data_IF_433987532158
#
_entry.id   IF_433987532158
#
_cell.length_a   1.000
_cell.length_b   1.000
_cell.length_c   1.000
_cell.angle_alpha   90.00
_cell.angle_beta   90.00
_cell.angle_gamma   90.00
#
_symmetry.space_group_name_H-M   'P 1'
#
loop_
_entity.id
_entity.type
_entity.pdbx_description
1 polymer ?
#
# COMPACT_ATOMS: atom_id res chain seq x y z
N UNK A 1 28.50 14.41 7.65
CA UNK A 1 27.62 12.94 7.40
C UNK A 1 27.33 12.32 8.85
N UNK A 2 26.47 12.39 8.94
CA UNK A 2 25.48 11.78 10.14
C UNK A 2 25.14 10.20 9.84
N UNK A 3 25.93 9.26 10.40
CA UNK A 3 25.74 8.41 10.73
C UNK A 3 24.56 8.18 11.17
N UNK A 4 23.24 7.60 10.37
CA UNK A 4 22.49 6.92 10.92
C UNK A 4 22.43 5.28 10.89
N UNK A 5 22.88 5.25 12.13
CA UNK A 5 22.86 3.88 12.67
C UNK A 5 21.53 3.40 12.54
N UNK A 6 21.05 2.57 11.95
CA UNK A 6 19.87 1.85 11.99
C UNK A 6 19.59 1.26 13.68
N UNK A 7 18.59 1.92 14.03
CA UNK A 7 18.69 1.35 15.59
C UNK A 7 18.64 -0.19 15.54
N UNK A 8 18.98 -1.22 15.48
CA UNK A 8 19.19 -2.97 15.88
C UNK A 8 17.79 -2.46 17.37
N UNK A 9 16.94 -3.43 16.93
CA UNK A 9 15.76 -3.18 17.41
C UNK A 9 16.33 -4.15 18.90
N UNK A 10 16.63 -3.92 20.08
CA UNK A 10 16.78 -4.53 20.95
C UNK A 10 16.24 -5.94 21.11
N UNK A 11 14.49 -5.10 20.75
CA UNK A 11 13.63 -6.69 21.07
C UNK A 11 13.94 -7.79 20.14
N UNK A 12 14.13 -7.41 18.85
CA UNK A 12 14.19 -8.66 17.66
C UNK A 12 15.41 -9.62 18.03
N UNK A 13 16.64 -8.78 18.60
CA UNK A 13 17.69 -9.69 19.30
C UNK A 13 17.55 -10.37 20.25
N UNK A 14 16.92 -9.78 21.02
CA UNK A 14 16.37 -10.29 22.15
C UNK A 14 15.66 -12.05 21.62
N UNK A 15 14.68 -11.93 21.08
CA UNK A 15 13.69 -12.86 20.60
C UNK A 15 14.48 -14.16 20.07
N UNK A 16 15.86 -13.55 18.69
CA UNK A 16 16.37 -14.30 18.61
C UNK A 16 17.20 -15.19 19.36
N UNK A 17 17.80 -14.71 20.45
CA UNK A 17 18.41 -15.51 21.77
C UNK A 17 17.51 -16.42 22.09
N UNK A 18 16.52 -15.70 22.67
CA UNK A 18 15.59 -16.78 22.92
C UNK A 18 15.17 -17.79 22.37
N UNK A 19 14.99 -17.62 20.98
CA UNK A 19 14.59 -18.49 19.82
C UNK A 19 16.02 -19.95 20.36
N UNK A 20 17.27 -19.56 20.06
CA UNK A 20 17.97 -20.18 19.72
C UNK A 20 18.60 -20.75 21.04
N UNK A 21 18.14 -19.93 22.33
CA UNK A 21 18.36 -20.88 24.22
C UNK A 21 17.37 -22.54 23.39
N UNK A 22 16.02 -21.77 23.53
CA UNK A 22 14.71 -23.07 23.14
C UNK A 22 15.08 -23.60 22.12
N UNK A 23 15.26 -23.71 20.72
CA UNK A 23 16.37 -24.36 19.96
C UNK A 23 17.42 -25.41 20.48
N UNK A 24 18.18 -25.31 20.91
CA UNK A 24 19.14 -25.76 21.64
C UNK A 24 18.68 -26.75 23.07
N UNK A 25 17.69 -26.01 23.75
CA UNK A 25 17.33 -27.32 24.82
C UNK A 25 16.56 -28.63 24.19
N UNK A 26 15.52 -28.13 22.95
CA UNK A 26 14.74 -28.90 21.98
C UNK A 26 15.58 -30.19 21.34
N UNK A 27 16.89 -29.56 20.58
CA UNK A 27 18.05 -30.46 20.05
C UNK A 27 18.46 -31.55 21.14
N UNK A 28 18.64 -30.89 22.22
CA UNK A 28 18.63 -32.46 23.66
C UNK A 28 18.18 -33.19 23.56
N UNK A 29 16.60 -33.33 23.26
CA UNK A 29 15.70 -34.27 23.46
C UNK A 29 15.04 -34.80 22.76
N UNK A 30 15.21 -34.31 21.21
CA UNK A 30 14.50 -34.51 20.31
C UNK A 30 14.98 -34.50 19.12
N UNK A 31 15.23 -34.99 18.02
CA UNK A 31 15.14 -34.95 16.53
C UNK A 31 14.81 -33.37 16.02
N UNK A 32 15.18 -32.44 16.12
CA UNK A 32 14.76 -30.89 15.44
C UNK A 32 15.03 -31.11 14.10
N UNK A 33 14.14 -31.37 12.66
CA UNK A 33 14.67 -31.60 11.53
C UNK A 33 14.52 -30.02 11.02
N UNK A 34 13.38 -29.43 11.59
CA UNK A 34 13.15 -27.99 10.77
C UNK A 34 12.79 -26.96 11.65
N UNK A 35 13.19 -25.57 11.12
CA UNK A 35 13.30 -24.88 12.37
C UNK A 35 13.27 -23.42 11.46
N UNK A 36 12.67 -22.46 11.78
CA UNK A 36 12.05 -21.52 11.36
C UNK A 36 11.97 -19.69 12.33
N UNK A 37 12.37 -18.86 12.18
CA UNK A 37 12.24 -17.50 13.14
C UNK A 37 11.80 -16.51 12.14
N UNK A 38 12.60 -16.58 11.00
CA UNK A 38 12.31 -15.20 10.21
C UNK A 38 11.37 -15.08 8.95
N UNK A 39 10.77 -13.78 9.73
CA UNK A 39 9.60 -13.30 8.64
C UNK A 39 10.25 -12.44 7.56
N UNK A 40 9.35 -12.02 6.48
CA UNK A 40 10.03 -10.63 5.60
C UNK A 40 10.41 -9.84 6.67
N UNK A 41 10.07 -9.37 7.29
CA UNK A 41 11.37 -8.22 8.37
C UNK A 41 12.65 -8.48 8.85
N UNK A 42 12.36 -9.78 9.63
CA UNK A 42 13.91 -10.52 9.87
C UNK A 42 14.99 -10.58 8.31
N UNK A 43 13.80 -11.36 7.76
CA UNK A 43 14.78 -11.63 6.05
C UNK A 43 15.34 -10.29 6.07
N UNK A 44 14.78 -9.23 5.84
CA UNK A 44 15.48 -7.52 5.46
C UNK A 44 16.36 -7.63 6.13
N UNK A 45 16.33 -7.98 7.55
CA UNK A 45 17.30 -6.94 8.68
C UNK A 45 18.44 -8.62 9.16
N UNK A 46 18.51 -9.58 7.69
CA UNK A 46 18.91 -10.75 8.73
C UNK A 46 19.07 -11.23 9.23
N UNK A 47 18.58 -11.20 10.11
CA UNK A 47 18.11 -12.39 11.17
C UNK A 47 17.46 -13.72 11.11
N UNK A 48 18.00 -14.54 11.40
CA UNK A 48 17.72 -16.13 11.48
C UNK A 48 17.75 -16.72 10.52
N UNK A 49 18.89 -16.65 8.97
CA UNK A 49 18.90 -16.81 7.79
C UNK A 49 19.83 -18.05 7.71
N UNK A 50 20.40 -19.04 8.75
CA UNK A 50 21.08 -19.77 9.34
C UNK A 50 20.03 -21.22 9.62
N UNK A 51 18.90 -20.86 9.91
CA UNK A 51 17.91 -21.86 9.97
C UNK A 51 17.06 -22.37 8.69
N UNK A 52 16.83 -24.12 9.15
CA UNK A 52 16.50 -24.38 8.43
C UNK A 52 15.32 -23.91 6.97
N UNK A 53 14.47 -23.26 7.24
CA UNK A 53 13.86 -22.20 6.51
C UNK A 53 13.59 -20.63 6.65
N UNK A 54 13.00 -20.31 5.85
CA UNK A 54 12.25 -18.82 5.77
C UNK A 54 11.02 -18.77 5.73
N UNK A 55 10.08 -17.39 6.44
CA UNK A 55 8.90 -17.31 5.90
C UNK A 55 8.63 -16.41 5.42
N UNK A 56 8.86 -15.53 4.06
CA UNK A 56 8.30 -14.39 3.74
C UNK A 56 7.18 -14.46 2.88
N UNK A 57 6.74 -13.46 2.98
CA UNK A 57 5.42 -12.73 3.11
C UNK A 57 5.08 -12.12 2.04
N UNK A 58 4.76 -10.70 2.33
CA UNK A 58 4.86 -8.95 2.08
C UNK A 58 5.90 -8.84 1.03
N UNK A 59 7.33 -9.18 0.98
CA UNK A 59 8.86 -9.15 0.00
C UNK A 59 8.52 -9.87 -1.25
N UNK A 60 7.79 -11.15 -1.07
CA UNK A 60 7.60 -11.87 -1.94
C UNK A 60 6.25 -11.14 -3.57
N UNK A 61 5.79 -10.01 -2.55
CA UNK A 61 4.60 -9.16 -3.50
C UNK A 61 5.54 -7.63 -3.82
N UNK A 62 7.06 -7.52 -3.53
CA UNK A 62 8.02 -6.58 -3.73
C UNK A 62 7.64 -5.80 -1.98
N UNK A 63 6.75 -5.10 -1.63
CA UNK A 63 6.88 -4.61 -0.59
C UNK A 63 7.92 -4.51 0.35
N UNK A 64 8.46 -3.72 1.31
CA UNK A 64 9.55 -3.90 2.45
C UNK A 64 8.67 -3.43 3.54
N UNK A 65 9.27 -4.51 4.20
CA UNK A 65 8.47 -4.85 5.49
C UNK A 65 9.19 -4.01 6.74
N UNK A 66 10.57 -3.72 6.61
CA UNK A 66 10.95 -3.29 7.66
C UNK A 66 11.55 -1.71 7.09
N UNK A 67 11.75 -0.87 8.23
CA UNK A 67 12.52 0.24 7.95
C UNK A 67 10.74 2.07 8.08
N UNK A 68 11.27 3.02 7.59
CA UNK A 68 10.93 4.01 7.37
C UNK A 68 10.84 3.82 5.80
N UNK A 69 9.33 4.36 5.82
CA UNK A 69 8.90 4.47 4.41
C UNK A 69 9.36 5.64 3.13
N UNK A 70 10.82 6.20 4.06
CA UNK A 70 11.79 7.16 3.69
C UNK A 70 12.92 6.17 2.56
N UNK A 71 12.80 6.08 1.46
CA UNK A 71 13.70 5.71 0.67
C UNK A 71 15.13 5.39 1.17
N UNK A 72 15.48 6.71 1.54
CA UNK A 72 16.99 5.94 2.22
C UNK A 72 17.21 5.09 3.36
N UNK A 73 16.27 4.61 4.12
CA UNK A 73 16.35 4.14 5.06
C UNK A 73 15.89 2.39 4.77
N UNK A 74 15.48 1.98 3.74
CA UNK A 74 14.94 1.01 3.29
C UNK A 74 16.64 -0.04 3.33
N UNK A 75 16.04 -1.30 4.15
CA UNK A 75 17.53 -2.10 4.31
C UNK A 75 17.10 -3.41 2.95
N UNK A 76 16.00 -2.66 2.14
CA UNK A 76 15.68 -4.15 0.84
C UNK A 76 15.18 -3.58 -0.05
N UNK A 77 15.53 -3.75 -1.30
CA UNK A 77 13.72 -3.26 -2.25
C UNK A 77 13.55 -4.32 -3.31
N UNK A 78 12.18 -4.35 -3.39
CA UNK A 78 11.76 -5.44 -4.00
C UNK A 78 10.89 -4.62 -5.28
N UNK A 79 10.77 -5.36 -6.32
CA UNK A 79 9.81 -4.51 -7.19
C UNK A 79 8.28 -5.04 -7.00
N UNK A 80 7.49 -4.27 -6.92
CA UNK A 80 5.97 -4.04 -6.50
C UNK A 80 5.35 -4.86 -7.94
N UNK A 81 5.22 -5.92 -7.31
CA UNK A 81 4.36 -6.93 -8.61
C UNK A 81 3.21 -7.08 -8.73
N UNK A 82 2.12 -6.15 -8.57
CA UNK A 82 1.17 -5.51 -8.88
C UNK A 82 0.94 -4.09 -9.53
N UNK A 83 0.15 -3.43 -10.12
CA UNK A 83 -0.65 -2.48 -10.04
C UNK A 83 -1.81 -2.54 -9.70
N UNK A 84 -2.77 -1.12 -9.00
CA UNK A 84 -3.91 -1.13 -8.92
C UNK A 84 -4.68 0.18 -10.17
N UNK A 85 -5.40 0.07 -10.77
CA UNK A 85 -5.99 1.08 -11.56
C UNK A 85 -7.38 1.03 -11.97
N UNK A 86 -7.92 2.12 -12.30
CA UNK A 86 -9.42 2.03 -12.49
C UNK A 86 -9.28 3.09 -13.64
N UNK A 87 -10.57 3.11 -14.12
CA UNK A 87 -10.76 4.04 -14.93
C UNK A 87 -11.97 5.47 -15.19
N UNK A 88 -12.41 6.23 -15.34
CA UNK A 88 -12.88 7.42 -15.19
C UNK A 88 -14.13 7.31 -15.90
N UNK A 89 -15.17 7.32 -15.63
CA UNK A 89 -16.72 6.59 -15.58
C UNK A 89 -17.64 7.91 -16.19
N UNK A 90 -17.38 8.77 -15.24
CA UNK A 90 -18.45 10.22 -15.31
C UNK A 90 -17.18 11.68 -15.30
N UNK A 91 -16.98 12.79 -15.62
CA UNK A 91 -16.67 13.91 -15.50
C UNK A 91 -17.77 14.61 -15.53
N UNK A 92 -17.36 15.66 -14.05
CA UNK A 92 -18.66 17.10 -13.91
C UNK A 92 -18.27 18.33 -13.44
N UNK A 93 -18.60 19.11 -14.29
CA UNK A 93 -18.28 20.95 -13.38
C UNK A 93 -18.91 20.80 -12.31
N UNK A 94 -18.27 21.24 -11.54
CA UNK A 94 -18.60 21.90 -9.94
C UNK A 94 -18.46 22.55 -10.01
N UNK A 95 -19.73 23.87 -8.96
CA UNK A 95 -19.42 25.15 -8.20
C UNK A 95 -19.48 24.89 -7.18
N UNK A 96 -17.98 25.91 -6.49
CA UNK A 96 -17.70 26.03 -4.88
C UNK A 96 -19.18 25.94 -3.99
N UNK A 97 -19.33 24.88 -3.13
CA UNK A 97 -20.43 25.15 -2.81
C UNK A 97 -21.61 23.47 -2.78
N UNK A 98 -21.12 23.26 -4.21
CA UNK A 98 -22.08 21.81 -4.71
C UNK A 98 -21.78 20.61 -3.51
N UNK A 99 -22.87 20.02 -3.50
CA UNK A 99 -22.96 18.53 -2.66
C UNK A 99 -22.18 17.53 -3.30
N UNK A 100 -21.68 16.64 -2.69
CA UNK A 100 -20.64 15.45 -4.06
C UNK A 100 -21.05 14.41 -2.95
N UNK A 101 -21.06 12.99 -3.57
CA UNK A 101 -21.50 12.16 -2.71
C UNK A 101 -22.72 11.66 -1.78
N UNK A 102 -22.56 10.68 -1.05
CA UNK A 102 -22.62 10.53 -0.13
C UNK A 102 -22.65 11.10 1.64
N UNK A 103 -23.84 12.18 2.08
CA UNK A 103 -23.61 12.86 3.27
C UNK A 103 -23.33 13.72 2.46
N UNK A 104 -23.32 14.72 1.37
CA UNK A 104 -23.30 15.77 0.93
C UNK A 104 -22.20 16.90 1.00
N UNK A 105 -20.99 16.32 1.16
CA UNK A 105 -19.74 16.71 0.99
C UNK A 105 -19.33 17.83 0.15
N UNK A 106 -19.14 19.00 0.52
CA UNK A 106 -19.39 20.18 -0.35
C UNK A 106 -18.14 20.26 -0.89
N UNK A 107 -18.08 20.61 -1.97
CA UNK A 107 -16.62 21.39 -2.54
C UNK A 107 -16.44 22.11 -2.27
N UNK A 108 -15.13 22.70 -2.32
CA UNK A 108 -14.45 24.23 -1.55
C UNK A 108 -14.53 24.99 -2.31
N UNK A 109 -14.63 24.75 -3.96
CA UNK A 109 -14.16 25.89 -5.17
C UNK A 109 -14.86 25.08 -6.11
N UNK A 110 -14.48 26.07 -6.92
CA UNK A 110 -14.89 25.57 -8.59
C UNK A 110 -13.79 24.84 -8.79
N UNK A 111 -14.36 23.66 -9.94
CA UNK A 111 -13.56 22.76 -10.55
C UNK A 111 -14.75 21.46 -10.77
N UNK A 112 -13.64 20.31 -11.09
CA UNK A 112 -14.23 18.83 -11.41
C UNK A 112 -14.38 17.97 -10.71
N UNK A 113 -15.17 17.22 -10.84
CA UNK A 113 -15.48 15.88 -10.23
C UNK A 113 -15.53 14.44 -10.96
N UNK A 114 -14.56 14.02 -10.79
CA UNK A 114 -14.20 12.46 -11.69
C UNK A 114 -15.00 11.87 -10.77
N UNK A 115 -15.71 10.63 -11.24
CA UNK A 115 -16.20 9.42 -10.65
C UNK A 115 -15.44 8.37 -11.03
N UNK A 116 -15.04 7.32 -10.49
CA UNK A 116 -14.40 5.96 -10.69
C UNK A 116 -15.08 4.51 -10.12
N UNK A 117 -15.57 3.94 -11.11
CA UNK A 117 -15.89 2.30 -10.93
C UNK A 117 -15.26 1.77 -9.63
N UNK A 118 -14.93 1.92 -8.46
CA UNK A 118 -14.01 1.43 -7.84
C UNK A 118 -14.79 2.02 -5.89
N UNK A 119 -14.66 1.33 -4.92
CA UNK A 119 -14.94 1.65 -3.50
C UNK A 119 -14.87 0.62 -2.35
N UNK A 120 -15.21 0.42 -1.08
CA UNK A 120 -14.65 0.03 -0.54
C UNK A 120 -15.41 -1.80 -0.49
N UNK A 121 -16.67 -2.27 -1.26
CA UNK A 121 -16.55 -3.27 -1.88
C UNK A 121 -15.35 -4.77 -2.90
N UNK A 122 -14.10 -3.34 -3.14
CA UNK A 122 -13.31 -3.56 -4.12
C UNK A 122 -12.04 -3.98 -3.68
N UNK A 123 -12.16 -3.21 -2.05
CA UNK A 123 -10.56 -2.98 -1.60
C UNK A 123 -10.47 -1.67 -1.38
N UNK A 124 -10.87 -0.88 -2.17
CA UNK A 124 -10.61 0.95 -1.62
C UNK A 124 -11.31 1.46 -0.48
N UNK A 125 -10.86 1.57 0.92
CA UNK A 125 -11.40 1.59 1.98
C UNK A 125 -11.74 2.37 2.50
N UNK A 126 -12.45 2.81 3.36
CA UNK A 126 -13.24 4.19 3.28
C UNK A 126 -11.97 5.25 3.98
N UNK A 127 -10.63 4.84 4.37
CA UNK A 127 -10.36 6.23 4.85
C UNK A 127 -9.48 6.03 3.95
N UNK A 128 -9.62 6.37 2.52
CA UNK A 128 -8.76 6.74 1.55
C UNK A 128 -9.47 7.95 1.12
N UNK A 129 -10.56 8.23 2.13
CA UNK A 129 -10.94 9.53 1.86
C UNK A 129 -9.83 10.68 2.13
N UNK A 130 -9.77 11.50 1.23
CA UNK A 130 -9.00 12.37 1.13
C UNK A 130 -7.28 12.18 0.65
N UNK A 131 -7.44 10.62 0.11
CA UNK A 131 -6.15 10.55 -0.79
C UNK A 131 -5.67 11.63 -2.13
N UNK A 132 -4.80 11.61 -2.06
CA UNK A 132 -4.17 12.32 -3.23
C UNK A 132 -3.53 11.65 -4.07
N UNK A 133 -3.80 11.85 -5.60
CA UNK A 133 -3.14 11.28 -6.92
C UNK A 133 -2.75 11.96 -7.91
N UNK A 134 -1.88 11.57 -8.92
CA UNK A 134 -2.61 12.10 -10.17
C UNK A 134 -3.45 11.20 -10.94
N UNK A 135 -3.99 12.02 -11.89
CA UNK A 135 -4.05 11.42 -13.21
C UNK A 135 -3.87 12.64 -14.60
N UNK A 136 -3.07 12.03 -15.82
CA UNK A 136 -2.72 13.17 -16.69
C UNK A 136 -2.29 13.85 -16.29
N UNK A 137 -0.96 13.66 -14.90
CA UNK A 137 -0.19 14.58 -14.51
C UNK A 137 -0.83 15.54 -13.55
N UNK A 138 -1.96 15.59 -13.43
CA UNK A 138 -2.92 16.40 -12.74
C UNK A 138 -3.20 16.26 -10.95
N UNK A 139 -3.26 16.97 -10.20
CA UNK A 139 -3.69 16.54 -8.99
C UNK A 139 -5.14 16.17 -8.92
N UNK A 140 -5.52 15.24 -8.74
CA UNK A 140 -6.56 14.57 -8.27
C UNK A 140 -6.65 14.12 -6.52
N UNK A 141 -7.70 14.42 -5.84
CA UNK A 141 -7.99 14.17 -4.59
C UNK A 141 -9.12 13.37 -4.05
N UNK A 142 -9.62 12.52 -3.28
CA UNK A 142 -10.78 11.63 -3.16
C UNK A 142 -11.46 12.34 -2.10
N UNK A 143 -12.65 12.74 -2.95
CA UNK A 143 -13.88 13.81 -2.24
C UNK A 143 -15.00 13.34 -1.82
N UNK A 144 -14.89 13.83 -0.53
CA UNK A 144 -16.37 12.91 0.41
C UNK A 144 -15.49 11.55 0.40
N UNK A 145 -16.59 10.78 1.10
CA UNK A 145 -16.66 9.29 1.53
C UNK A 145 -16.78 8.75 0.18
N UNK A 146 -15.55 7.40 0.65
CA UNK A 146 -15.61 6.13 -0.39
C UNK A 146 -17.22 5.40 -0.32
N UNK A 147 -17.91 5.32 -1.14
CA UNK A 147 -18.53 4.56 -1.47
C UNK A 147 -18.62 3.06 -1.29
N UNK A 148 -19.51 1.93 -1.95
CA UNK A 148 -19.44 0.53 -1.96
C UNK A 148 -18.65 0.03 -3.30
N UNK A 149 -19.55 1.09 -4.64
CA UNK A 149 -19.05 0.55 -5.76
C UNK A 149 -18.06 1.52 -6.69
N UNK A 150 -18.29 2.90 -5.79
CA UNK A 150 -18.00 4.62 -6.29
C UNK A 150 -16.86 5.32 -5.71
N UNK A 151 -16.08 5.91 -6.09
CA UNK A 151 -15.03 6.88 -5.20
C UNK A 151 -15.48 8.05 -6.52
N UNK A 152 -15.79 9.18 -5.93
CA UNK A 152 -15.53 10.36 -6.19
C UNK A 152 -14.19 11.11 -6.36
N UNK A 153 -13.70 11.49 -7.10
CA UNK A 153 -12.44 12.85 -7.14
C UNK A 153 -13.17 13.96 -7.39
N UNK A 154 -12.50 15.19 -6.86
CA UNK A 154 -12.27 16.48 -6.83
C UNK A 154 -11.11 17.68 -7.57
N UNK A 155 -11.22 17.65 -8.31
CA UNK A 155 -10.13 19.02 -8.82
C UNK A 155 -10.27 20.27 -8.98
N UNK A 156 -9.34 21.46 -9.22
CA UNK A 156 -9.31 22.98 -9.69
C UNK A 156 -9.29 22.43 -11.02
N UNK A 157 -8.66 21.54 -11.34
CA UNK A 157 -8.16 21.71 -13.33
C UNK A 157 -9.84 21.15 -13.97
N UNK A 158 -9.85 21.99 -14.95
CA UNK A 158 -10.82 22.08 -15.93
C UNK A 158 -11.19 20.75 -16.20
N UNK A 159 -12.26 20.57 -16.78
CA UNK A 159 -13.44 19.39 -17.45
C UNK A 159 -12.32 18.69 -18.50
N UNK A 160 -12.34 19.53 -19.13
CA UNK A 160 -11.39 19.05 -20.67
C UNK A 160 -10.13 18.58 -20.68
N UNK A 161 -9.76 18.98 -19.30
CA UNK A 161 -8.36 18.59 -18.76
C UNK A 161 -7.87 16.58 -18.87
N UNK A 162 -9.87 16.27 -19.09
CA UNK A 162 -10.07 14.53 -18.60
C UNK A 162 -10.74 14.29 -19.79
N UNK A 163 -10.38 12.89 -20.25
CA UNK A 163 -11.71 11.68 -20.55
C UNK A 163 -12.51 10.91 -20.21
N UNK A 164 -13.56 10.29 -20.38
CA UNK A 164 -13.93 9.54 -20.05
C UNK A 164 -13.06 7.80 -20.35
N UNK A 165 -12.38 7.44 -19.77
CA UNK A 165 -11.90 6.39 -19.89
C UNK A 165 -10.45 6.59 -19.57
N UNK A 166 -10.09 7.60 -18.88
CA UNK A 166 -8.41 8.29 -18.59
C UNK A 166 -8.31 7.01 -16.99
N UNK A 167 -6.91 6.66 -17.37
CA UNK A 167 -6.64 5.38 -16.19
C UNK A 167 -6.49 6.79 -15.47
N UNK A 168 -6.67 6.12 -13.84
CA UNK A 168 -6.10 6.42 -12.56
C UNK A 168 -5.55 5.16 -11.86
N UNK A 169 -4.25 5.26 -11.81
CA UNK A 169 -3.43 4.24 -10.63
C UNK A 169 -3.15 4.83 -9.65
N UNK A 170 -3.20 3.99 -8.37
CA UNK A 170 -3.80 3.59 -7.39
C UNK A 170 -1.85 3.40 -6.51
N UNK A 171 -1.78 2.37 -7.41
CA UNK A 171 -0.23 2.27 -7.32
C UNK A 171 0.25 1.39 -8.32
N UNK A 172 1.50 1.68 -8.48
CA UNK A 172 2.36 0.74 -9.32
C UNK A 172 3.75 -0.17 -9.28
N UNK A 173 4.45 -0.71 -10.16
CA UNK A 173 5.37 -1.35 -9.50
C UNK A 173 6.58 -0.78 -8.89
N UNK A 174 6.36 0.34 -8.52
CA UNK A 174 7.36 1.25 -8.07
C UNK A 174 7.15 0.95 -6.24
N UNK A 175 8.46 0.92 -5.52
CA UNK A 175 8.10 1.19 -3.92
C UNK A 175 7.64 2.73 -3.67
N UNK A 176 7.80 3.38 -4.31
CA UNK A 176 7.36 4.89 -3.95
C UNK A 176 6.12 5.29 -3.64
N UNK A 177 5.76 4.48 -4.94
CA UNK A 177 3.66 4.42 -5.12
C UNK A 177 3.20 3.57 -3.70
N UNK A 178 3.39 2.33 -3.96
CA UNK A 178 3.06 2.41 -2.55
C UNK A 178 3.45 2.77 -1.13
N UNK A 179 5.05 3.15 -1.11
CA UNK A 179 4.51 4.23 0.69
C UNK A 179 4.21 5.35 0.54
N UNK A 180 4.27 6.06 -0.40
CA UNK A 180 3.35 7.28 -0.67
C UNK A 180 1.61 7.14 -0.43
N UNK A 181 0.83 6.06 -0.89
CA UNK A 181 -0.10 5.54 -0.70
C UNK A 181 -0.46 5.59 0.91
N UNK A 182 0.43 4.21 1.16
CA UNK A 182 0.38 3.91 2.56
C UNK A 182 0.68 5.08 3.53
N UNK A 183 1.71 5.86 3.32
CA UNK A 183 1.74 7.32 4.10
C UNK A 183 0.50 8.18 4.52
N UNK A 184 -0.13 8.34 3.25
CA UNK A 184 -1.26 9.14 2.82
C UNK A 184 -2.60 8.49 3.92
N UNK A 185 -2.71 7.53 3.71
CA UNK A 185 -3.53 6.75 4.23
C UNK A 185 -3.37 6.03 5.77
N UNK A 186 -2.28 6.10 6.23
CA UNK A 186 -1.94 5.93 7.38
C UNK A 186 -2.01 4.41 7.74
N UNK A 187 -1.81 3.56 6.54
CA UNK A 187 -1.99 2.01 6.79
C UNK A 187 -0.30 1.61 6.34
N UNK A 188 -0.55 -0.01 6.16
CA UNK A 188 0.52 -0.35 5.93
C UNK A 188 0.25 -1.67 4.12
N UNK A 189 1.43 -1.75 3.61
CA UNK A 189 0.98 -2.64 2.51
C UNK A 189 0.33 -4.01 2.34
N UNK A 190 0.58 -4.74 3.81
CA UNK A 190 -0.18 -5.87 4.01
C UNK A 190 -1.97 -5.71 4.21
N UNK A 191 -1.98 -4.57 4.46
CA UNK A 191 -3.35 -3.99 4.42
C UNK A 191 -4.09 -3.84 3.18
N UNK A 192 -2.97 -2.97 2.67
CA UNK A 192 -3.58 -2.72 1.13
C UNK A 192 -3.89 -3.69 0.48
N UNK A 193 -2.75 -5.00 0.45
CA UNK A 193 -3.21 -6.13 -0.72
C UNK A 193 -3.93 -7.03 0.02
N UNK A 194 -4.03 -6.80 1.45
CA UNK A 194 -5.43 -8.41 1.80
C UNK A 194 -6.75 -7.61 1.56
N UNK A 195 -6.92 -6.40 1.53
CA UNK A 195 -8.13 -5.79 1.09
C UNK A 195 -8.37 -6.05 -0.01
N UNK A 196 -8.17 -6.36 -0.92
CA UNK A 196 -8.40 -6.55 -2.18
C UNK A 196 -9.33 -7.80 -2.53
N UNK A 197 -10.56 -7.39 -3.16
CA UNK A 197 -12.17 -8.77 -3.12
C UNK A 197 -11.39 -9.38 -3.85
N UNK A 198 -12.46 -10.65 -4.38
CA UNK A 198 -12.41 -11.28 -5.90
C UNK A 198 -13.04 -10.35 -7.02
N UNK A 199 -14.19 -9.50 -6.48
CA UNK A 199 -14.48 -8.50 -7.20
C UNK A 199 -13.56 -7.57 -8.65
N UNK A 200 -12.40 -7.53 -7.62
CA UNK A 200 -11.49 -7.17 -8.62
C UNK A 200 -11.23 -8.14 -10.06
N UNK A 201 -10.99 -7.41 -11.36
CA UNK A 201 -10.36 -8.25 -12.20
C UNK A 201 -8.99 -8.42 -12.23
N UNK A 202 -8.31 -9.82 -12.53
CA UNK A 202 -6.87 -9.72 -12.20
C UNK A 202 -6.36 -10.06 -13.37
N UNK A 203 -5.22 -9.84 -14.25
CA UNK A 203 -5.42 -9.80 -15.12
C UNK A 203 -3.05 -9.88 -15.15
N UNK A 204 -3.11 -11.24 -15.80
CA UNK A 204 -1.49 -11.57 -15.66
C UNK A 204 -0.93 -11.36 -16.45
N UNK A 205 0.27 -10.51 -16.75
CA UNK A 205 1.08 -10.45 -18.00
C UNK A 205 1.97 -10.93 -17.71
N UNK A 206 3.01 -12.06 -18.57
CA UNK A 206 4.13 -12.18 -18.36
C UNK A 206 5.05 -11.19 -19.01
N UNK A 207 6.22 -10.78 -18.44
CA UNK A 207 7.31 -9.58 -18.46
C UNK A 207 8.21 -10.17 -19.81
#
# INVERSE_FOLDING_TARGET
>A
MSNFKIQKNDKTERQYEIFKEIKKELESHFEVQDSSVSNSGAVEQKFGLEQSHIRPGLMLYGPASVGSYKKAERLWTGEIISRFQTNIISIRKVHKGDPVGYGGTVVPENGTVLTVPVGYADGFLTYYAGLKITCNGKDIKVHGRVNMDLTSFFTIEDADSFSIGDMIEFWNNSQDSMTDLCTQVKTIPYQVFTALTTRIPRIYSDK
#
